data_IF_318743188881
#
_entry.id   IF_318743188881
#
_cell.length_a   1.000
_cell.length_b   1.000
_cell.length_c   1.000
_cell.angle_alpha   90.00
_cell.angle_beta   90.00
_cell.angle_gamma   90.00
#
_symmetry.space_group_name_H-M   'P 1'
#
loop_
_entity.id
_entity.type
_entity.pdbx_description
1 polymer ?
#
# COMPACT_ATOMS: atom_id res chain seq x y z
N UNK A 1 11.12 -5.44 17.05
CA UNK A 1 12.27 -4.78 16.94
C UNK A 1 12.24 -3.39 17.79
N UNK A 2 13.30 -3.08 17.53
CA UNK A 2 13.98 -2.12 18.98
C UNK A 2 13.55 -0.54 18.71
N UNK A 3 13.71 -0.23 20.20
CA UNK A 3 12.82 1.23 20.64
C UNK A 3 13.00 2.17 19.41
N UNK A 4 13.90 2.87 19.05
CA UNK A 4 14.58 3.33 18.06
C UNK A 4 13.86 3.29 16.21
N UNK A 5 13.59 1.79 16.09
CA UNK A 5 12.98 1.21 14.82
C UNK A 5 11.93 1.74 14.79
N UNK A 6 11.29 1.27 15.70
CA UNK A 6 9.83 1.14 16.27
C UNK A 6 9.64 2.90 15.88
N UNK A 7 10.30 4.00 16.58
CA UNK A 7 10.19 5.35 16.63
C UNK A 7 10.57 6.16 15.09
N UNK A 8 10.96 5.43 14.57
CA UNK A 8 11.58 5.94 12.57
C UNK A 8 10.18 5.60 12.33
N UNK A 9 9.75 4.04 12.16
CA UNK A 9 8.35 3.37 11.23
C UNK A 9 7.39 4.45 11.97
N UNK A 10 7.29 5.06 13.08
CA UNK A 10 6.09 5.69 13.58
C UNK A 10 6.47 7.03 13.57
N UNK A 11 7.41 7.71 12.45
CA UNK A 11 7.55 9.36 12.52
C UNK A 11 7.04 9.92 10.64
N UNK A 12 6.29 10.45 11.19
CA UNK A 12 5.81 11.82 10.16
C UNK A 12 6.42 11.59 8.46
N UNK A 13 8.02 11.17 8.72
CA UNK A 13 8.82 12.00 7.94
C UNK A 13 8.89 10.21 6.93
N UNK A 14 8.62 8.95 7.71
CA UNK A 14 9.71 8.05 7.10
C UNK A 14 8.67 6.83 6.41
N UNK A 15 7.42 6.94 6.94
CA UNK A 15 6.25 5.35 6.26
C UNK A 15 4.98 6.20 6.01
N UNK A 16 3.94 6.22 5.51
CA UNK A 16 2.53 6.60 5.04
C UNK A 16 2.07 5.14 6.18
N UNK A 17 1.49 5.48 6.94
CA UNK A 17 0.60 4.74 7.71
C UNK A 17 -0.26 4.20 6.83
N UNK A 18 -1.46 3.53 6.85
CA UNK A 18 -2.51 2.98 5.87
C UNK A 18 -3.60 4.09 5.78
N UNK A 19 -3.60 4.73 6.39
CA UNK A 19 -4.97 5.91 6.56
C UNK A 19 -4.03 7.03 5.89
N UNK A 20 -2.98 7.21 5.97
CA UNK A 20 -2.43 8.12 4.82
C UNK A 20 -2.29 7.72 3.65
N UNK A 21 -2.16 6.92 3.34
CA UNK A 21 -2.08 5.99 2.15
C UNK A 21 -3.15 5.73 1.59
N UNK A 22 -4.29 5.31 1.84
CA UNK A 22 -5.76 5.48 1.34
C UNK A 22 -5.63 7.51 1.22
N UNK A 23 -5.88 8.19 2.02
CA UNK A 23 -6.08 9.29 1.73
C UNK A 23 -5.12 10.11 0.43
N UNK A 24 -3.98 9.82 0.70
CA UNK A 24 -3.60 10.31 -1.01
C UNK A 24 -4.20 9.17 -2.07
N UNK A 25 -4.24 8.52 -1.41
CA UNK A 25 -5.30 7.82 -3.23
C UNK A 25 -6.47 8.43 -3.04
N UNK A 26 -7.36 8.85 -2.30
CA UNK A 26 -8.16 9.60 -2.54
C UNK A 26 -8.02 11.06 -3.72
N UNK A 27 -7.10 11.40 -2.96
CA UNK A 27 -6.89 12.73 -3.87
C UNK A 27 -6.28 12.79 -5.27
N UNK A 28 -5.91 11.36 -5.66
CA UNK A 28 -5.64 11.23 -7.03
C UNK A 28 -6.54 10.90 -7.84
N UNK A 29 -6.95 10.83 -7.61
CA UNK A 29 -8.24 10.39 -8.66
C UNK A 29 -8.27 8.91 -9.26
N UNK A 30 -9.09 8.03 -7.96
CA UNK A 30 -8.78 6.83 -7.94
C UNK A 30 -8.98 6.29 -9.63
N UNK A 31 -10.14 6.50 -9.95
CA UNK A 31 -11.05 6.52 -10.96
C UNK A 31 -10.00 6.48 -12.05
N UNK A 32 -9.06 7.22 -12.27
CA UNK A 32 -8.31 7.33 -13.34
C UNK A 32 -7.05 6.42 -13.08
N UNK A 33 -6.91 5.55 -12.05
CA UNK A 33 -5.57 4.84 -12.04
C UNK A 33 -5.91 3.26 -12.84
N UNK A 34 -5.01 3.10 -13.93
CA UNK A 34 -5.34 1.81 -14.73
C UNK A 34 -4.95 0.72 -13.63
N UNK A 35 -3.74 0.93 -12.51
CA UNK A 35 -3.66 0.13 -11.74
C UNK A 35 -2.73 0.55 -10.55
N UNK A 36 -2.90 -0.08 -9.02
CA UNK A 36 -2.49 0.02 -7.82
C UNK A 36 -1.61 -0.94 -7.64
N UNK A 37 -0.16 -0.43 -7.09
CA UNK A 37 0.50 -1.59 -6.47
C UNK A 37 0.91 -0.84 -5.28
N UNK A 38 0.54 -1.95 -4.37
CA UNK A 38 0.88 -1.97 -2.84
C UNK A 38 2.30 -2.06 -2.33
N UNK A 39 3.61 -1.20 -2.31
CA UNK A 39 4.80 -1.54 -2.33
C UNK A 39 5.13 -1.84 -0.73
N UNK A 40 6.37 -2.37 -0.42
CA UNK A 40 6.83 -2.55 0.99
C UNK A 40 6.12 -3.31 2.27
N UNK A 41 4.80 -3.59 1.87
CA UNK A 41 3.99 -4.41 3.22
C UNK A 41 4.87 -5.21 4.19
N UNK A 42 5.14 -4.55 5.04
CA UNK A 42 5.83 -5.46 6.08
C UNK A 42 5.21 -6.65 6.10
N UNK A 43 6.03 -7.92 5.95
CA UNK A 43 5.93 -9.12 6.67
C UNK A 43 5.83 -9.56 7.73
N UNK A 44 6.61 -8.66 8.78
CA UNK A 44 6.62 -8.81 10.27
C UNK A 44 5.51 -7.93 10.86
N UNK A 45 5.06 -7.10 10.65
CA UNK A 45 4.25 -6.10 11.17
C UNK A 45 3.40 -5.29 10.84
N UNK A 46 3.09 -5.82 9.33
CA UNK A 46 1.54 -5.56 8.83
C UNK A 46 0.71 -6.48 8.29
N UNK A 47 -0.72 -6.64 8.72
CA UNK A 47 -1.46 -7.72 8.25
C UNK A 47 -2.35 -7.27 6.95
N UNK A 48 -1.24 -7.92 5.89
CA UNK A 48 -2.12 -7.89 4.12
C UNK A 48 -3.27 -7.55 4.22
N UNK A 49 -4.20 -8.45 4.98
CA UNK A 49 -5.67 -8.51 5.06
C UNK A 49 -6.09 -6.73 5.71
N UNK A 50 -6.03 -6.38 6.73
CA UNK A 50 -6.39 -4.83 6.82
C UNK A 50 -5.70 -4.05 6.08
N UNK A 51 -4.41 -3.90 5.42
CA UNK A 51 -3.95 -3.24 4.34
C UNK A 51 -4.82 -3.48 3.30
N UNK A 52 -5.31 -4.40 2.89
CA UNK A 52 -6.66 -4.73 1.74
C UNK A 52 -7.82 -4.69 1.76
N UNK A 53 -8.27 -4.24 3.39
CA UNK A 53 -9.63 -4.02 3.12
C UNK A 53 -9.57 -2.04 3.49
N UNK A 54 -8.74 -1.47 3.85
CA UNK A 54 -8.86 0.06 3.70
C UNK A 54 -8.28 0.39 2.79
N UNK A 55 -7.49 -0.30 1.75
CA UNK A 55 -7.60 0.28 0.25
C UNK A 55 -8.58 0.14 -0.33
N UNK A 56 -9.19 -1.16 0.01
CA UNK A 56 -10.44 -2.14 -1.30
C UNK A 56 -11.90 -0.42 -0.79
N UNK A 57 -11.68 0.10 0.39
CA UNK A 57 -13.15 1.50 0.41
C UNK A 57 -12.67 1.96 -0.40
N UNK A 58 -11.56 2.45 -0.61
CA UNK A 58 -10.95 3.55 -1.43
C UNK A 58 -10.74 3.25 -3.24
N UNK A 59 -10.62 1.80 -3.75
CA UNK A 59 -10.77 1.46 -4.73
C UNK A 59 -10.55 -0.13 -4.89
N UNK A 60 -12.33 0.07 -5.05
CA UNK A 60 -12.69 -1.03 -5.59
C UNK A 60 -12.53 -1.99 -6.34
N UNK A 61 -11.46 -1.93 -7.60
CA UNK A 61 -11.23 -2.30 -8.46
C UNK A 61 -10.07 -3.86 -8.19
N UNK A 62 -10.68 -4.30 -7.56
CA UNK A 62 -9.78 -5.53 -7.13
C UNK A 62 -8.41 -5.81 -8.08
N UNK A 63 -8.81 -6.16 -9.23
CA UNK A 63 -8.17 -6.93 -10.59
C UNK A 63 -7.34 -5.91 -11.00
N UNK A 64 -6.93 -4.56 -10.38
CA UNK A 64 -6.32 -3.93 -10.69
C UNK A 64 -5.46 -3.44 -9.45
N UNK A 65 -5.66 -3.88 -8.74
CA UNK A 65 -4.77 -3.85 -7.25
C UNK A 65 -3.65 -5.50 -7.29
N UNK A 66 -2.46 -4.99 -6.68
CA UNK A 66 -1.54 -5.66 -6.78
C UNK A 66 -0.82 -5.53 -5.72
N UNK A 67 -0.09 -6.45 -5.01
CA UNK A 67 0.60 -6.75 -4.02
C UNK A 67 2.08 -6.75 -4.28
N UNK A 68 3.01 -5.70 -4.05
CA UNK A 68 4.46 -6.30 -4.40
C UNK A 68 4.45 -7.52 -3.39
N UNK A 69 5.45 -8.59 -3.86
CA UNK A 69 6.23 -9.49 -2.88
C UNK A 69 7.39 -8.91 -2.35
N UNK A 70 7.91 -8.96 -1.10
CA UNK A 70 9.25 -8.08 -0.96
C UNK A 70 10.24 -8.69 -1.42
N UNK A 71 10.59 -10.13 -1.73
CA UNK A 71 11.66 -10.42 -2.74
C UNK A 71 11.71 -10.82 -4.23
N UNK A 72 10.16 -11.48 -4.63
CA UNK A 72 10.07 -11.14 -6.08
C UNK A 72 9.27 -10.12 -7.04
N UNK A 73 8.65 -9.54 -6.26
CA UNK A 73 8.41 -7.92 -6.82
C UNK A 73 6.60 -8.37 -7.26
N UNK A 74 6.67 -8.02 -8.83
CA UNK A 74 5.01 -8.31 -9.16
C UNK A 74 5.19 -8.27 -10.79
N UNK A 75 4.59 -9.14 -11.56
CA UNK A 75 4.99 -9.43 -12.73
C UNK A 75 4.56 -8.28 -13.61
N UNK A 76 4.95 -7.81 -15.23
CA UNK A 76 4.55 -6.85 -16.10
C UNK A 76 3.27 -6.53 -15.77
N UNK A 77 3.20 -5.24 -15.88
CA UNK A 77 1.65 -4.82 -15.80
C UNK A 77 1.14 -3.65 -17.29
N UNK A 78 0.15 -4.22 -18.15
CA UNK A 78 0.13 -3.61 -19.63
C UNK A 78 -0.89 -2.64 -19.02
N UNK A 79 -1.11 -1.48 -19.99
CA UNK A 79 -1.80 -0.15 -20.08
C UNK A 79 -2.52 -0.12 -20.89
N UNK A 80 -3.97 0.34 -20.87
CA UNK A 80 -4.52 0.29 -21.92
C UNK A 80 -4.33 1.79 -22.66
#
# INVERSE_FOLDING_TARGET
YPASVKQRVRGDWGHLSNSQASELLCELQPDKLQWLVLAHISEKNNCKKLVLEQIQEVFPRHERLVVADQQKGFDWLELA
#
